data_IF_340336278472
#
_entry.id   IF_340336278472
#
_cell.length_a   1.000
_cell.length_b   1.000
_cell.length_c   1.000
_cell.angle_alpha   90.00
_cell.angle_beta   90.00
_cell.angle_gamma   90.00
#
_symmetry.space_group_name_H-M   'P 1'
#
loop_
_entity.id
_entity.type
_entity.pdbx_description
1 polymer ?
#
# COMPACT_ATOMS: atom_id res chain seq x y z
N UNK A 1 -7.80 -25.29 0.71
CA UNK A 1 -7.01 -24.57 0.01
C UNK A 1 -5.51 -25.11 0.17
N UNK A 2 -4.66 -25.75 -0.54
CA UNK A 2 -3.26 -25.52 0.05
C UNK A 2 -2.87 -24.58 0.31
N UNK A 3 -2.16 -24.47 1.37
CA UNK A 3 -1.17 -23.52 2.48
C UNK A 3 -2.06 -23.56 3.96
N UNK A 4 -2.89 -23.31 4.01
CA UNK A 4 -4.10 -23.32 4.87
C UNK A 4 -3.94 -24.09 6.05
N UNK A 5 -3.37 -25.40 5.55
CA UNK A 5 -2.99 -26.67 6.41
C UNK A 5 -2.18 -26.69 7.71
N UNK A 6 -1.07 -25.87 6.77
CA UNK A 6 -0.30 -25.29 8.21
C UNK A 6 -0.87 -24.65 9.10
N UNK A 7 -0.62 -24.73 10.85
CA UNK A 7 -0.84 -23.61 11.44
C UNK A 7 -0.07 -22.35 11.31
N UNK A 8 0.98 -22.08 11.09
CA UNK A 8 1.87 -21.20 10.50
C UNK A 8 1.30 -20.44 9.36
N UNK A 9 0.61 -20.82 8.27
CA UNK A 9 0.28 -19.93 6.94
C UNK A 9 -1.22 -19.32 7.23
N UNK A 10 -2.03 -20.28 8.33
CA UNK A 10 -3.44 -19.96 8.84
C UNK A 10 -3.47 -18.30 9.94
N UNK A 11 -2.26 -19.11 11.05
CA UNK A 11 -2.09 -17.27 11.35
C UNK A 11 -1.66 -16.67 10.68
N UNK A 12 -0.62 -16.53 9.85
CA UNK A 12 0.03 -15.09 8.92
C UNK A 12 -1.30 -14.78 7.88
N UNK A 13 -2.58 -15.78 7.50
CA UNK A 13 -3.27 -15.24 6.56
C UNK A 13 -4.54 -14.38 7.19
N UNK A 14 -4.69 -14.60 8.76
CA UNK A 14 -5.38 -13.95 9.86
C UNK A 14 -4.53 -12.97 10.13
N UNK A 15 -3.86 -13.18 10.55
CA UNK A 15 -3.21 -11.88 10.74
C UNK A 15 -3.29 -10.77 9.70
N UNK A 16 -3.00 -10.80 8.31
CA UNK A 16 -2.70 -10.36 6.99
C UNK A 16 -4.36 -9.67 7.04
N UNK A 17 -5.61 -10.44 6.59
CA UNK A 17 -6.38 -9.97 6.77
C UNK A 17 -7.10 -8.62 7.63
N UNK A 18 -6.83 -9.32 9.11
CA UNK A 18 -6.72 -8.43 10.04
C UNK A 18 -6.13 -6.82 10.02
N UNK A 19 -5.05 -7.10 9.45
CA UNK A 19 -3.90 -5.46 9.36
C UNK A 19 -4.64 -5.63 7.92
N UNK A 20 -5.24 -5.97 6.65
CA UNK A 20 -5.65 -5.35 5.77
C UNK A 20 -7.28 -4.54 6.05
N UNK A 21 -7.95 -4.95 7.01
CA UNK A 21 -9.23 -4.37 7.54
C UNK A 21 -8.79 -2.85 8.54
N UNK A 22 -7.94 -3.07 8.94
CA UNK A 22 -7.42 -1.85 10.00
C UNK A 22 -6.54 -0.62 8.86
N UNK A 23 -6.03 -0.99 7.78
CA UNK A 23 -5.56 -0.25 6.84
C UNK A 23 -6.61 0.67 6.01
N UNK A 24 -7.49 -0.49 5.99
CA UNK A 24 -9.01 0.34 5.15
C UNK A 24 -9.37 1.28 6.21
N UNK A 25 -9.81 1.03 7.19
CA UNK A 25 -10.35 1.62 8.14
C UNK A 25 -10.00 3.04 8.29
N UNK A 26 -8.20 3.43 8.68
CA UNK A 26 -7.58 4.13 8.74
C UNK A 26 -7.41 4.96 7.94
N UNK A 27 -7.76 4.50 6.33
CA UNK A 27 -7.43 4.69 5.38
C UNK A 27 -8.80 6.21 5.45
N UNK A 28 -10.49 5.36 5.58
CA UNK A 28 -11.20 6.23 5.57
C UNK A 28 -11.16 7.05 7.11
N UNK A 29 -11.31 6.78 7.98
CA UNK A 29 -11.41 7.82 9.44
C UNK A 29 -9.68 8.64 9.58
N UNK A 30 -8.65 8.08 9.20
CA UNK A 30 -7.37 8.86 9.66
C UNK A 30 -6.27 9.00 8.00
N UNK A 31 -6.89 9.12 7.29
CA UNK A 31 -6.03 9.64 6.00
C UNK A 31 -4.25 9.23 6.24
N UNK A 32 -4.05 10.33 7.01
CA UNK A 32 -2.45 10.56 7.12
C UNK A 32 -1.71 8.81 7.90
N UNK A 33 -2.70 8.19 8.94
CA UNK A 33 -2.20 6.60 9.51
C UNK A 33 -2.52 5.84 8.68
N UNK A 34 -3.26 6.29 7.56
CA UNK A 34 -3.67 5.14 6.41
C UNK A 34 -2.22 5.21 5.61
N UNK A 35 -1.42 6.60 5.26
CA UNK A 35 -0.54 6.95 4.47
C UNK A 35 0.73 6.29 4.96
N UNK A 36 0.85 6.37 6.22
CA UNK A 36 1.81 6.13 6.55
C UNK A 36 1.71 4.50 7.33
N UNK A 37 0.48 3.71 7.44
CA UNK A 37 0.94 2.21 7.25
C UNK A 37 0.87 1.85 5.23
N UNK A 38 0.60 2.49 4.72
CA UNK A 38 0.89 1.55 3.29
C UNK A 38 2.51 2.42 3.09
N UNK A 39 3.19 3.20 3.82
CA UNK A 39 4.55 3.66 3.57
C UNK A 39 5.53 2.89 4.36
N UNK A 40 4.93 2.23 5.45
CA UNK A 40 5.48 1.12 6.04
C UNK A 40 5.31 -0.30 5.39
N UNK A 41 4.50 -0.49 5.27
CA UNK A 41 4.44 -2.02 4.37
C UNK A 41 4.71 -1.87 3.24
N UNK A 42 5.01 -0.91 2.11
CA UNK A 42 6.00 -0.77 1.09
C UNK A 42 7.29 -1.04 1.34
N UNK A 43 7.73 -0.03 1.97
CA UNK A 43 9.15 -0.09 2.47
C UNK A 43 9.40 -1.14 2.98
N UNK A 44 8.59 -1.98 3.73
CA UNK A 44 9.35 -3.32 4.44
C UNK A 44 9.02 -4.25 3.45
N UNK A 45 8.01 -4.46 2.63
CA UNK A 45 8.03 -5.09 1.43
C UNK A 45 9.45 -5.03 -0.01
N UNK A 46 9.76 -3.90 -0.12
CA UNK A 46 11.08 -3.29 -0.89
C UNK A 46 12.20 -3.96 0.07
N UNK A 47 12.52 -3.58 1.34
CA UNK A 47 13.55 -4.42 2.13
C UNK A 47 13.26 -6.13 1.97
N UNK A 48 12.57 -6.27 2.19
CA UNK A 48 12.00 -8.12 1.94
C UNK A 48 12.45 -8.61 0.46
N UNK A 49 11.96 -7.96 -0.11
CA UNK A 49 12.45 -8.53 -1.88
C UNK A 49 13.49 -8.05 -2.31
N UNK A 50 14.31 -6.98 -1.62
CA UNK A 50 15.74 -6.70 -2.40
C UNK A 50 16.31 -7.79 -1.57
N UNK A 51 16.05 -8.11 0.26
CA UNK A 51 17.13 -8.86 0.63
C UNK A 51 16.96 -10.24 0.45
N UNK A 52 15.85 -11.10 -0.14
CA UNK A 52 15.78 -11.93 -0.10
C UNK A 52 16.14 -12.48 -1.74
N UNK A 53 16.03 -11.66 -2.61
CA UNK A 53 16.00 -11.88 -4.09
C UNK A 53 17.40 -12.07 -4.50
N UNK A 54 18.74 -11.34 -3.55
CA UNK A 54 19.78 -11.44 -3.59
C UNK A 54 20.25 -12.01 -2.78
N UNK A 55 19.76 -13.15 -2.12
CA UNK A 55 20.56 -13.88 -0.69
C UNK A 55 19.59 -15.22 -1.41
N UNK A 56 18.53 -15.54 -1.42
CA UNK A 56 18.07 -16.88 -1.81
C UNK A 56 16.83 -16.74 -2.72
N UNK A 57 17.35 -16.22 -4.31
CA UNK A 57 15.86 -16.09 -5.31
C UNK A 57 15.14 -17.06 -5.50
N UNK A 58 15.49 -18.42 -5.38
CA UNK A 58 14.93 -19.62 -5.23
C UNK A 58 13.44 -19.74 -4.72
N UNK A 59 13.23 -19.47 -3.58
CA UNK A 59 12.64 -19.28 -2.36
C UNK A 59 11.40 -18.82 -3.24
N UNK A 60 11.34 -17.92 -4.20
CA UNK A 60 9.95 -17.44 -4.97
C UNK A 60 9.44 -18.44 -5.77
N UNK A 61 10.24 -19.82 -6.09
CA UNK A 61 9.69 -20.77 -7.01
C UNK A 61 8.33 -21.50 -6.16
N UNK A 62 8.26 -21.03 -4.59
CA UNK A 62 7.01 -22.19 -3.97
C UNK A 62 5.99 -21.12 -4.01
N UNK A 63 5.95 -20.32 -4.89
CA UNK A 63 4.55 -19.51 -4.89
C UNK A 63 3.76 -20.24 -5.84
N UNK A 64 4.68 -21.09 -7.09
CA UNK A 64 4.23 -22.16 -7.83
C UNK A 64 2.98 -22.79 -7.36
N UNK A 65 3.10 -23.49 -5.86
CA UNK A 65 2.63 -23.97 -5.37
C UNK A 65 1.33 -23.54 -4.59
N UNK A 66 1.13 -22.30 -4.51
CA UNK A 66 0.42 -21.50 -3.64
C UNK A 66 -0.63 -20.67 -4.44
N UNK A 67 -0.20 -20.47 -5.68
CA UNK A 67 -1.10 -19.73 -6.76
C UNK A 67 -2.28 -20.62 -7.44
N UNK A 68 -3.40 -19.84 -8.10
CA UNK A 68 -4.81 -20.50 -8.10
C UNK A 68 -4.73 -20.85 -9.72
N UNK A 69 -3.50 -21.01 -10.09
CA UNK A 69 -3.60 -21.33 -12.10
C UNK A 69 -2.53 -21.92 -12.15
N UNK A 70 -3.08 -23.14 -12.59
CA UNK A 70 -1.96 -23.60 -13.79
C UNK A 70 -1.10 -22.94 -14.60
N UNK A 71 -1.80 -21.82 -15.13
CA UNK A 71 -0.99 -21.42 -16.57
C UNK A 71 0.14 -20.37 -16.00
N UNK A 72 -0.44 -19.51 -14.10
CA UNK A 72 0.83 -18.89 -13.53
C UNK A 72 1.83 -19.80 -12.96
N UNK A 73 1.28 -20.60 -12.35
CA UNK A 73 2.38 -22.22 -12.13
C UNK A 73 3.12 -22.38 -13.46
N UNK A 74 2.58 -22.27 -14.56
CA UNK A 74 4.13 -22.75 -15.41
C UNK A 74 4.70 -21.87 -15.85
N UNK A 75 4.14 -20.46 -15.50
CA UNK A 75 4.96 -19.15 -15.56
C UNK A 75 6.32 -19.43 -14.67
N UNK A 76 5.75 -19.55 -13.40
CA UNK A 76 6.62 -19.43 -12.21
C UNK A 76 7.44 -20.14 -12.54
N UNK A 77 7.69 -21.63 -12.78
CA UNK A 77 8.68 -22.30 -12.78
C UNK A 77 9.21 -22.82 -13.95
N UNK A 78 8.58 -21.57 -15.15
CA UNK A 78 9.43 -21.59 -16.60
C UNK A 78 10.09 -20.81 -16.71
N UNK A 79 9.69 -19.55 -17.36
CA UNK A 79 10.74 -18.22 -17.76
C UNK A 79 10.84 -17.80 -16.62
N UNK A 80 9.90 -17.43 -15.90
CA UNK A 80 10.29 -16.43 -14.09
C UNK A 80 11.17 -17.19 -13.67
N UNK A 81 11.56 -18.59 -13.21
CA UNK A 81 12.70 -19.50 -12.73
C UNK A 81 14.00 -18.53 -13.07
N UNK A 82 14.01 -18.31 -14.44
CA UNK A 82 15.38 -17.92 -14.67
C UNK A 82 15.78 -16.79 -14.73
N UNK A 83 14.75 -15.67 -14.27
CA UNK A 83 14.86 -14.35 -14.57
C UNK A 83 14.30 -13.81 -12.63
N UNK A 84 14.50 -14.21 -11.64
CA UNK A 84 13.94 -14.39 -10.59
C UNK A 84 14.52 -12.98 -10.24
N UNK A 85 16.05 -12.76 -10.19
CA UNK A 85 16.62 -11.31 -9.37
C UNK A 85 16.07 -9.84 -10.73
N UNK A 86 15.68 -10.25 -11.54
CA UNK A 86 15.40 -9.32 -12.74
C UNK A 86 13.92 -8.82 -12.50
N UNK A 87 13.27 -9.90 -12.31
CA UNK A 87 11.50 -9.16 -12.06
C UNK A 87 11.41 -8.98 -10.37
N UNK A 88 11.68 -9.63 -9.70
CA UNK A 88 11.38 -9.38 -8.36
C UNK A 88 12.26 -8.31 -7.57
N UNK A 89 13.60 -8.00 -8.45
CA UNK A 89 14.61 -6.49 -7.96
C UNK A 89 13.78 -5.55 -8.55
N UNK A 90 12.97 -5.75 -9.79
CA UNK A 90 12.01 -4.70 -10.33
C UNK A 90 11.03 -4.43 -9.58
N UNK A 91 10.05 -5.77 -9.45
CA UNK A 91 9.22 -5.36 -8.11
C UNK A 91 9.46 -4.54 -6.87
N UNK A 92 10.30 -5.16 -6.38
CA UNK A 92 11.05 -4.43 -4.89
C UNK A 92 11.43 -2.72 -4.90
N UNK A 93 11.70 -2.56 -6.41
CA UNK A 93 12.00 -1.16 -6.65
C UNK A 93 11.17 -0.36 -6.68
N UNK A 94 9.82 -0.98 -7.44
CA UNK A 94 8.59 -0.11 -7.77
C UNK A 94 7.95 0.02 -6.27
N UNK A 95 8.00 -0.91 -5.50
CA UNK A 95 7.06 -0.56 -3.60
C UNK A 95 8.23 -0.04 -3.54
N UNK A 96 9.75 0.19 -3.28
CA UNK A 96 10.34 1.94 -2.61
C UNK A 96 9.46 2.71 -3.32
N UNK A 97 9.50 2.96 -4.66
CA UNK A 97 9.21 4.19 -5.57
C UNK A 97 7.76 4.41 -4.72
N UNK A 98 6.79 3.80 -4.49
CA UNK A 98 5.35 3.24 -4.15
C UNK A 98 5.67 4.23 -2.61
N UNK A 99 6.66 3.62 -1.68
CA UNK A 99 6.83 3.85 0.02
C UNK A 99 6.88 4.97 -0.51
N UNK A 100 8.12 5.69 -1.01
CA UNK A 100 8.66 7.13 -1.23
C UNK A 100 7.09 8.40 -1.48
N UNK A 101 6.83 7.60 -2.53
CA UNK A 101 5.35 8.51 -2.74
C UNK A 101 4.32 8.90 -1.85
N UNK A 102 4.42 8.09 -0.62
CA UNK A 102 3.18 8.22 0.73
C UNK A 102 3.71 9.03 1.47
N UNK A 103 5.30 9.89 1.24
CA UNK A 103 5.41 10.57 1.91
C UNK A 103 5.15 12.14 1.60
N UNK A 104 5.07 11.83 0.19
CA UNK A 104 4.95 13.39 -0.50
C UNK A 104 3.49 13.56 -0.69
N UNK A 105 3.37 14.66 -1.70
CA UNK A 105 1.95 15.68 -1.99
C UNK A 105 1.68 15.61 -3.49
N UNK A 106 0.27 15.94 -4.04
CA UNK A 106 -0.01 16.18 -5.51
C UNK A 106 -0.21 15.01 -6.40
N UNK A 107 0.76 15.33 -7.49
CA UNK A 107 1.07 13.65 -8.91
C UNK A 107 1.89 12.93 -7.99
N UNK A 108 2.87 12.89 -7.43
CA UNK A 108 3.68 12.11 -6.81
C UNK A 108 3.13 10.86 -6.09
N UNK A 109 2.27 11.80 -5.11
CA UNK A 109 1.21 10.71 -4.47
C UNK A 109 0.47 10.18 -4.83
N UNK A 110 -0.26 10.46 -5.76
CA UNK A 110 -1.36 9.73 -6.92
C UNK A 110 -0.79 9.26 -7.93
N UNK A 111 0.50 8.97 -8.56
CA UNK A 111 0.97 8.11 -9.22
C UNK A 111 1.63 7.22 -8.32
N UNK A 112 1.67 7.21 -7.24
CA UNK A 112 2.10 6.12 -6.54
C UNK A 112 0.87 5.23 -5.55
N UNK A 113 -0.26 6.12 -5.29
CA UNK A 113 -1.28 5.75 -4.99
C UNK A 113 -1.93 4.77 -6.60
N UNK A 114 -1.82 4.56 -7.72
CA UNK A 114 -1.97 4.29 -8.94
C UNK A 114 -1.33 2.96 -8.88
N UNK A 115 -0.16 3.21 -8.54
CA UNK A 115 1.22 2.19 -8.74
C UNK A 115 1.43 0.84 -7.41
N UNK A 116 0.23 1.45 -6.38
CA UNK A 116 0.52 0.44 -5.31
C UNK A 116 -1.32 -0.31 -5.35
N UNK A 117 -2.19 0.12 -6.18
CA UNK A 117 -3.31 -0.32 -6.19
C UNK A 117 -3.11 -1.24 -7.40
N UNK A 118 -2.39 -1.11 -8.22
CA UNK A 118 -1.99 -1.79 -9.65
C UNK A 118 -1.32 -3.03 -8.81
N UNK A 119 -0.11 -2.75 -8.52
CA UNK A 119 0.75 -3.91 -7.80
C UNK A 119 0.09 -4.93 -7.04
N UNK A 120 -1.00 -3.93 -5.97
CA UNK A 120 -1.85 -5.01 -5.47
C UNK A 120 -2.71 -6.24 -5.76
N UNK A 121 -2.88 -5.86 -6.88
CA UNK A 121 -4.20 -6.19 -7.98
C UNK A 121 -3.42 -7.30 -9.23
N UNK A 122 -2.08 -7.03 -9.13
CA UNK A 122 -1.50 -7.53 -10.10
C UNK A 122 -1.00 -8.90 -9.30
N UNK A 123 -1.29 -8.91 -8.23
CA UNK A 123 -0.17 -10.32 -7.12
C UNK A 123 -1.60 -11.04 -6.41
N UNK A 124 -3.17 -10.89 -7.25
CA UNK A 124 -4.14 -11.32 -6.86
C UNK A 124 -3.92 -12.67 -6.91
N UNK A 125 -3.33 -13.49 -8.19
CA UNK A 125 -3.02 -14.56 -8.92
C UNK A 125 -2.51 -15.87 -7.80
N UNK A 126 -1.73 -14.93 -7.38
CA UNK A 126 -0.97 -15.37 -5.97
C UNK A 126 -1.78 -16.34 -4.64
N UNK A 127 -3.27 -16.38 -4.71
CA UNK A 127 -3.96 -16.46 -3.75
C UNK A 127 -3.76 -16.67 -2.62
N UNK A 128 -3.42 -17.68 -1.58
CA UNK A 128 -2.70 -17.60 -0.49
C UNK A 128 -1.25 -17.08 -0.20
N UNK A 129 -0.81 -17.18 -0.91
CA UNK A 129 0.91 -16.36 -1.19
C UNK A 129 0.97 -15.27 -1.24
N UNK A 130 0.07 -14.41 -1.84
CA UNK A 130 -0.11 -13.12 -1.16
C UNK A 130 -1.74 -12.74 -0.22
N UNK A 131 -1.60 -13.56 0.28
CA UNK A 131 -2.85 -13.38 1.43
C UNK A 131 -4.33 -13.22 1.20
N UNK A 132 -5.03 -13.66 -0.16
CA UNK A 132 -6.21 -12.91 -0.49
C UNK A 132 -6.65 -13.20 0.57
N UNK A 133 -8.04 -12.29 0.77
CA UNK A 133 -8.29 -11.15 0.01
C UNK A 133 -7.58 -9.92 0.74
N UNK A 134 -6.87 -9.97 1.46
CA UNK A 134 -6.12 -9.14 1.91
C UNK A 134 -5.54 -7.74 1.20
N UNK A 135 -5.01 -8.64 0.64
CA UNK A 135 -4.66 -7.61 -1.48
C UNK A 135 -5.35 -7.01 -1.93
N UNK A 136 -6.40 -7.44 -2.39
CA UNK A 136 -7.89 -6.73 -2.71
C UNK A 136 -8.17 -6.16 -1.67
N UNK A 137 -8.43 -6.51 -0.39
CA UNK A 137 -8.54 -5.08 0.65
C UNK A 137 -7.96 -3.72 0.83
N UNK A 138 -6.57 -3.93 0.45
CA UNK A 138 -5.63 -3.08 1.31
C UNK A 138 -5.78 -2.29 -0.65
N UNK A 139 -6.08 -2.73 -1.68
CA UNK A 139 -6.12 -1.92 -2.77
C UNK A 139 -7.47 -1.38 -2.65
N UNK A 140 -8.16 -1.71 -1.90
CA UNK A 140 -9.79 -0.87 -1.86
C UNK A 140 -9.21 0.59 -0.72
N UNK A 141 -8.43 -0.04 0.42
CA UNK A 141 -7.95 1.19 1.22
C UNK A 141 -7.21 2.61 0.37
N UNK A 142 -5.97 2.12 -0.26
CA UNK A 142 -5.15 2.70 -1.14
C UNK A 142 -6.35 3.61 -2.29
N UNK A 143 -7.44 3.06 -2.40
CA UNK A 143 -8.64 3.57 -3.31
C UNK A 143 -9.55 4.63 -2.54
N UNK A 144 -9.29 4.67 -1.20
CA UNK A 144 -10.11 5.55 -0.18
C UNK A 144 -9.38 6.71 -0.21
N UNK A 145 -7.68 6.16 0.07
CA UNK A 145 -7.26 7.28 0.35
C UNK A 145 -7.01 8.55 -1.16
N UNK A 146 -7.02 7.94 -1.88
CA UNK A 146 -7.13 8.44 -3.42
C UNK A 146 -8.60 9.80 -3.48
N UNK A 147 -9.47 9.56 -2.82
CA UNK A 147 -10.93 10.51 -2.21
C UNK A 147 -10.11 11.61 -1.67
N UNK A 148 -9.28 11.27 -0.88
CA UNK A 148 -9.29 12.67 -0.25
C UNK A 148 -7.62 13.70 -0.79
N UNK A 149 -7.37 14.96 -0.35
CA UNK A 149 -6.56 15.89 -0.98
C UNK A 149 -5.56 15.78 -0.19
N UNK A 150 -5.21 14.98 0.47
CA UNK A 150 -3.95 14.75 1.82
C UNK A 150 -2.61 15.69 1.03
N UNK A 151 -2.20 17.03 2.60
CA UNK A 151 -1.04 17.69 2.28
C UNK A 151 0.06 16.46 2.49
N UNK A 152 1.70 16.91 2.81
CA UNK A 152 2.93 16.01 3.07
C UNK A 152 2.49 15.50 4.32
N UNK A 153 3.24 14.11 4.48
CA UNK A 153 2.57 13.19 5.34
C UNK A 153 2.80 13.56 6.59
N UNK A 154 3.70 14.96 7.00
CA UNK A 154 4.89 15.11 7.93
C UNK A 154 3.80 16.71 8.55
N UNK A 155 3.28 17.50 7.48
CA UNK A 155 2.38 18.56 7.76
C UNK A 155 1.34 18.54 8.38
N UNK A 156 0.92 18.90 10.00
CA UNK A 156 -0.43 18.85 10.05
C UNK A 156 -1.49 19.66 9.37
N UNK A 157 -2.83 19.31 8.62
CA UNK A 157 -3.49 19.73 8.40
C UNK A 157 -4.24 20.92 8.75
N UNK A 158 -3.63 22.16 8.53
CA UNK A 158 -3.92 23.17 9.22
C UNK A 158 -4.92 23.47 8.32
N UNK A 159 -6.62 22.90 8.73
CA UNK A 159 -7.92 23.97 8.00
C UNK A 159 -7.61 25.10 7.48
N UNK A 160 -7.52 25.40 6.26
CA UNK A 160 -7.50 26.68 5.95
C UNK A 160 -8.24 27.79 6.20
N UNK A 161 -8.21 28.87 7.04
CA UNK A 161 -8.44 29.90 7.61
C UNK A 161 -8.34 30.94 6.73
N UNK A 162 -9.72 30.67 6.49
CA UNK A 162 -10.23 31.79 4.76
C UNK A 162 -9.73 33.39 5.65
N UNK A 163 -8.85 34.34 5.07
CA UNK A 163 -8.22 35.52 4.87
C UNK A 163 -9.18 36.23 5.82
N UNK A 164 -10.43 36.15 5.16
CA UNK A 164 -11.52 37.02 5.27
C UNK A 164 -11.78 37.06 6.34
N UNK A 165 -11.81 36.61 7.87
CA UNK A 165 -12.18 36.60 9.17
C UNK A 165 -11.71 38.05 9.88
N UNK A 166 -11.12 38.90 9.29
CA UNK A 166 -10.30 40.23 10.19
C UNK A 166 -11.22 41.25 9.35
N UNK A 167 -11.90 41.58 8.35
CA UNK A 167 -12.49 42.88 8.08
C UNK A 167 -14.22 43.16 8.80
N UNK A 168 -14.80 42.20 9.45
CA UNK A 168 -15.94 42.43 9.76
C UNK A 168 -15.93 43.15 11.25
N UNK A 169 -14.63 43.10 11.83
CA UNK A 169 -14.69 43.69 13.80
C UNK A 169 -14.22 44.82 14.08
N UNK A 170 -14.23 46.16 12.97
CA UNK A 170 -13.43 46.95 13.07
C UNK A 170 -14.33 48.55 12.76
N UNK A 171 -15.45 48.08 12.56
CA UNK A 171 -16.80 49.47 12.52
C UNK A 171 -17.79 48.76 13.08
N UNK A 172 -17.60 49.27 14.69
CA UNK A 172 -18.71 49.73 15.62
C UNK A 172 -17.92 50.01 16.69
N UNK A 173 -18.09 51.49 17.09
CA UNK A 173 -17.64 52.28 18.16
C UNK A 173 -19.03 53.46 17.61
N UNK A 174 -19.83 53.42 18.70
CA UNK A 174 -20.87 54.31 18.82
C UNK A 174 -20.14 55.28 19.79
N UNK A 175 -19.99 56.31 19.40
CA UNK A 175 -19.93 57.53 20.96
C UNK A 175 -20.52 59.14 19.94
N UNK A 176 -21.50 59.27 19.80
CA UNK A 176 -22.73 59.77 21.29
C UNK A 176 -21.87 61.62 21.28
N UNK A 177 -22.65 62.27 21.21
CA UNK A 177 -22.77 63.39 21.24
C UNK A 177 -21.24 64.33 21.97
#
# INVERSE_FOLDING_TARGET
MKGLENQTYLIAYLISNAVAILMLISAWRWPRVGRLMFLMLFAWACWINWKTVLSAPEVYLDYADLTLSDLYKKFITGWFSEHIQLVVGFIATCQGLIAVSMLLRGKVYTIGLIGGIIFLYAIIPFGVGSAFPATLIMALAMVVLSRGNPDYLWLRNIPYKHPNYRILNQKHHPVIH
#
